data_IF_534851175857
#
_entry.id   IF_534851175857
#
_cell.length_a   1.000
_cell.length_b   1.000
_cell.length_c   1.000
_cell.angle_alpha   90.00
_cell.angle_beta   90.00
_cell.angle_gamma   90.00
#
_symmetry.space_group_name_H-M   'P 1'
#
loop_
_entity.id
_entity.type
_entity.pdbx_description
1 polymer ?
#
# COMPACT_ATOMS: atom_id res chain seq x y z
N UNK A 1 51.64 -17.77 -42.58
CA UNK A 1 51.61 -18.90 -41.19
C UNK A 1 49.91 -18.28 -41.15
N UNK A 2 48.85 -19.24 -41.35
CA UNK A 2 47.56 -19.30 -41.42
C UNK A 2 47.34 -19.93 -40.07
N UNK A 3 46.75 -19.22 -38.49
CA UNK A 3 46.51 -19.48 -37.83
C UNK A 3 44.66 -20.10 -37.46
N UNK A 4 44.41 -20.98 -37.18
CA UNK A 4 43.07 -21.66 -37.71
C UNK A 4 42.03 -20.57 -36.78
N UNK A 5 41.43 -19.22 -37.45
CA UNK A 5 40.09 -18.88 -36.14
C UNK A 5 38.41 -19.51 -36.61
N UNK A 6 38.96 -21.42 -36.51
CA UNK A 6 37.80 -22.18 -36.74
C UNK A 6 37.36 -22.93 -35.00
N UNK A 7 38.70 -22.39 -34.02
CA UNK A 7 38.23 -23.03 -32.83
C UNK A 7 37.78 -21.97 -31.61
N UNK A 8 37.95 -20.64 -32.25
CA UNK A 8 37.25 -19.70 -31.00
C UNK A 8 35.73 -19.85 -31.25
N UNK A 9 35.04 -20.06 -32.65
CA UNK A 9 33.76 -19.62 -33.24
C UNK A 9 32.41 -20.88 -32.17
N UNK A 10 32.86 -22.33 -31.59
CA UNK A 10 32.30 -22.91 -31.57
C UNK A 10 32.06 -22.72 -29.88
N UNK A 11 33.20 -22.32 -29.00
CA UNK A 11 33.90 -22.16 -27.75
C UNK A 11 33.03 -20.42 -27.42
N UNK A 12 33.01 -19.37 -28.21
CA UNK A 12 32.30 -18.32 -28.47
C UNK A 12 30.64 -18.39 -28.17
N UNK A 13 29.84 -19.59 -28.92
CA UNK A 13 28.55 -20.15 -29.10
C UNK A 13 28.70 -20.90 -27.63
N UNK A 14 29.47 -21.66 -27.04
CA UNK A 14 29.07 -22.40 -26.17
C UNK A 14 28.97 -21.65 -24.36
N UNK A 15 30.14 -20.51 -24.56
CA UNK A 15 30.01 -19.26 -23.61
C UNK A 15 28.25 -18.42 -23.29
N UNK A 16 27.95 -18.39 -24.63
CA UNK A 16 26.67 -17.54 -25.17
C UNK A 16 25.27 -18.24 -24.62
N UNK A 17 25.52 -20.01 -25.07
CA UNK A 17 24.75 -20.51 -24.51
C UNK A 17 24.66 -20.92 -22.83
N UNK A 18 25.79 -20.99 -22.65
CA UNK A 18 26.25 -21.38 -20.88
C UNK A 18 25.41 -20.09 -20.01
N UNK A 19 25.19 -18.94 -20.32
CA UNK A 19 24.84 -17.75 -19.87
C UNK A 19 23.40 -17.19 -20.11
N UNK A 20 23.10 -17.64 -21.38
CA UNK A 20 21.56 -17.89 -21.08
C UNK A 20 20.35 -19.26 -20.05
N UNK A 21 21.39 -20.23 -19.72
CA UNK A 21 20.17 -21.33 -18.75
C UNK A 21 21.40 -20.80 -17.29
N UNK A 22 21.66 -19.47 -17.25
CA UNK A 22 21.52 -19.29 -15.52
C UNK A 22 20.71 -18.11 -15.31
N UNK A 23 19.94 -17.79 -16.44
CA UNK A 23 19.54 -16.66 -17.09
C UNK A 23 17.57 -17.20 -16.41
N UNK A 24 17.47 -18.65 -15.81
CA UNK A 24 16.45 -19.26 -16.18
C UNK A 24 15.07 -18.27 -15.20
N UNK A 25 14.29 -18.00 -15.34
CA UNK A 25 12.96 -17.57 -13.99
C UNK A 25 13.00 -16.91 -12.93
N UNK A 26 13.88 -15.94 -12.55
CA UNK A 26 13.23 -15.08 -11.37
C UNK A 26 12.07 -14.32 -11.31
N UNK A 27 10.68 -14.58 -11.66
CA UNK A 27 9.84 -14.10 -11.61
C UNK A 27 8.87 -14.60 -10.36
N UNK A 28 9.46 -15.74 -9.85
CA UNK A 28 8.09 -16.14 -8.26
C UNK A 28 9.11 -15.43 -7.18
N UNK A 29 10.06 -15.11 -7.01
CA UNK A 29 10.60 -14.64 -5.74
C UNK A 29 10.32 -14.04 -4.78
N UNK A 30 9.03 -12.99 -5.26
CA UNK A 30 8.38 -11.88 -4.15
C UNK A 30 7.24 -12.33 -3.26
N UNK A 31 6.44 -13.53 -4.06
CA UNK A 31 5.77 -14.05 -3.41
C UNK A 31 5.93 -15.33 -2.28
N UNK A 32 7.15 -15.86 -1.52
CA UNK A 32 7.62 -16.53 -0.79
C UNK A 32 8.64 -16.33 0.18
N UNK A 33 8.49 -14.97 0.19
CA UNK A 33 9.60 -14.73 1.43
C UNK A 33 8.52 -14.16 2.55
N UNK A 34 7.05 -13.87 2.83
CA UNK A 34 5.95 -14.23 3.99
C UNK A 34 6.55 -15.44 4.40
N UNK A 35 6.21 -16.63 3.66
CA UNK A 35 6.11 -17.38 4.16
C UNK A 35 7.70 -18.14 5.19
N UNK A 36 8.58 -18.07 4.41
CA UNK A 36 9.99 -19.12 4.58
C UNK A 36 10.26 -18.10 6.34
N UNK A 37 9.71 -16.90 6.34
CA UNK A 37 9.76 -16.59 7.95
C UNK A 37 8.56 -17.10 9.14
N UNK A 38 7.82 -17.77 8.62
CA UNK A 38 6.98 -18.16 9.80
C UNK A 38 6.81 -19.91 10.04
N UNK A 39 7.70 -20.86 9.31
CA UNK A 39 8.10 -21.99 9.46
C UNK A 39 9.49 -22.18 9.85
N UNK A 40 10.24 -20.99 10.20
CA UNK A 40 11.39 -21.55 11.39
C UNK A 40 11.27 -21.15 12.74
N UNK A 41 10.17 -20.41 12.77
CA UNK A 41 9.61 -20.47 15.02
C UNK A 41 9.04 -21.72 15.01
N UNK A 42 9.52 -23.07 15.50
CA UNK A 42 8.68 -23.99 16.23
C UNK A 42 7.81 -23.48 17.19
N UNK A 43 6.87 -24.63 17.73
CA UNK A 43 5.96 -24.18 18.39
C UNK A 43 6.12 -23.70 19.69
N UNK A 44 5.70 -22.36 20.40
CA UNK A 44 5.95 -21.81 21.61
C UNK A 44 5.16 -22.90 22.09
N UNK A 45 4.95 -22.92 23.54
CA UNK A 45 3.99 -24.11 24.02
C UNK A 45 3.12 -23.30 24.97
N UNK A 46 2.06 -22.71 24.06
CA UNK A 46 1.09 -21.93 24.87
C UNK A 46 -0.10 -22.86 23.55
N UNK A 47 -0.95 -23.34 24.57
CA UNK A 47 -2.24 -24.03 23.50
C UNK A 47 -3.35 -22.54 23.43
N UNK A 48 -3.27 -22.43 22.28
CA UNK A 48 -4.38 -21.56 21.78
C UNK A 48 -5.42 -22.12 21.30
N UNK A 49 -6.81 -21.66 22.42
CA UNK A 49 -8.14 -21.93 22.01
C UNK A 49 -8.23 -20.99 21.12
N UNK A 50 -8.53 -21.08 20.14
CA UNK A 50 -8.98 -20.70 18.92
C UNK A 50 -10.19 -20.57 19.34
N UNK A 51 -10.68 -19.48 20.01
CA UNK A 51 -12.60 -19.30 20.04
C UNK A 51 -12.62 -19.03 18.88
N UNK A 52 -13.81 -19.57 17.96
CA UNK A 52 -13.93 -18.77 16.69
C UNK A 52 -14.74 -17.84 16.89
N UNK A 53 -14.93 -16.46 16.08
CA UNK A 53 -15.15 -15.26 17.03
C UNK A 53 -16.97 -15.55 16.18
N UNK A 54 -18.12 -15.49 17.41
CA UNK A 54 -19.34 -15.36 16.99
C UNK A 54 -20.08 -14.75 15.84
N UNK A 55 -20.59 -15.01 14.72
CA UNK A 55 -20.62 -13.80 14.11
C UNK A 55 -21.43 -13.00 14.75
N UNK A 56 -20.96 -11.64 14.56
CA UNK A 56 -21.31 -9.94 15.32
C UNK A 56 -20.16 -9.48 15.73
N UNK A 57 -19.22 -10.62 16.73
CA UNK A 57 -18.23 -9.76 17.49
C UNK A 57 -16.88 -9.73 16.63
N UNK A 58 -16.68 -8.28 16.88
CA UNK A 58 -15.12 -7.93 15.62
C UNK A 58 -13.99 -8.41 16.61
N UNK A 59 -12.85 -8.46 16.24
CA UNK A 59 -11.74 -8.99 15.91
C UNK A 59 -11.06 -8.38 17.82
N UNK A 60 -11.59 -7.02 17.91
CA UNK A 60 -11.30 -6.05 18.88
C UNK A 60 -11.34 -6.80 20.04
N UNK A 61 -12.32 -7.54 20.62
CA UNK A 61 -13.20 -7.99 21.54
C UNK A 61 -11.76 -9.08 22.14
N UNK A 62 -11.68 -9.96 21.03
CA UNK A 62 -10.38 -11.36 21.61
C UNK A 62 -8.87 -10.46 22.39
N UNK A 63 -8.54 -9.14 21.81
CA UNK A 63 -7.58 -8.86 22.48
C UNK A 63 -7.73 -7.89 23.48
N UNK A 64 -8.36 -7.37 23.47
CA UNK A 64 -9.35 -6.63 24.97
C UNK A 64 -9.63 -7.61 25.89
N UNK A 65 -9.64 -8.72 25.58
CA UNK A 65 -9.55 -9.71 27.58
C UNK A 65 -8.18 -10.02 27.91
N UNK A 66 -7.03 -9.45 26.91
CA UNK A 66 -5.90 -9.47 27.78
C UNK A 66 -5.51 -8.30 28.16
N UNK A 67 -6.14 -7.57 28.13
CA UNK A 67 -6.02 -5.81 28.99
C UNK A 67 -6.54 -5.85 30.10
N UNK A 68 -6.92 -6.78 30.56
CA UNK A 68 -7.47 -6.12 32.04
C UNK A 68 -6.44 -6.51 32.80
N UNK A 69 -5.31 -5.46 32.80
CA UNK A 69 -3.85 -5.62 33.46
C UNK A 69 -3.86 -4.24 33.19
N UNK A 70 -3.95 -3.00 34.20
CA UNK A 70 -3.20 -1.52 34.52
C UNK A 70 -2.47 -1.21 33.20
N UNK A 71 -3.20 0.12 32.44
CA UNK A 71 -2.12 0.20 31.56
C UNK A 71 -3.22 1.22 29.88
N UNK A 72 -3.77 1.99 30.69
CA UNK A 72 -4.12 3.13 29.51
C UNK A 72 -3.53 3.51 28.62
N UNK A 73 -2.55 2.42 27.77
CA UNK A 73 -1.38 3.23 27.25
C UNK A 73 -1.66 3.05 25.66
N UNK A 74 -2.00 1.97 25.28
CA UNK A 74 -2.08 1.65 23.91
C UNK A 74 -3.95 1.36 23.74
N UNK A 75 -4.57 1.79 22.83
CA UNK A 75 -5.61 2.10 22.49
C UNK A 75 -5.94 1.85 20.61
N UNK A 76 -7.15 1.65 20.16
CA UNK A 76 -7.15 1.25 18.89
C UNK A 76 -7.00 2.64 18.17
N UNK A 77 -6.04 2.49 16.65
CA UNK A 77 -5.92 3.56 16.24
C UNK A 77 -6.84 4.44 15.76
N UNK A 78 -6.56 5.96 15.06
CA UNK A 78 -7.29 6.79 14.53
C UNK A 78 -6.69 7.20 13.53
N UNK A 79 -7.43 6.44 12.17
CA UNK A 79 -6.90 6.69 10.87
C UNK A 79 -7.79 8.00 10.62
N UNK A 80 -7.54 9.43 9.87
CA UNK A 80 -8.51 9.91 9.12
C UNK A 80 -7.93 9.71 7.87
N UNK A 81 -9.21 9.69 6.98
CA UNK A 81 -8.70 9.66 4.97
C UNK A 81 -9.34 10.47 4.73
N UNK A 82 -8.33 11.67 3.80
CA UNK A 82 -8.18 12.81 2.97
C UNK A 82 -8.73 11.94 1.82
N UNK A 83 -9.75 12.51 1.13
CA UNK A 83 -10.13 11.67 -0.27
C UNK A 83 -10.51 13.19 -1.32
N UNK A 84 -9.98 14.03 -1.03
CA UNK A 84 -10.08 15.18 -1.69
C UNK A 84 -9.65 15.10 -3.39
N UNK A 85 -9.02 14.41 -3.56
CA UNK A 85 -8.27 13.86 -5.02
C UNK A 85 -9.28 13.20 -5.61
N UNK A 86 -9.99 12.58 -5.23
CA UNK A 86 -11.71 11.67 -5.40
C UNK A 86 -12.82 12.31 -6.01
N UNK A 87 -12.77 13.75 -5.34
CA UNK A 87 -13.99 14.50 -5.58
C UNK A 87 -13.11 15.68 -6.64
N UNK A 88 -12.48 15.90 -6.89
CA UNK A 88 -11.38 16.66 -8.31
C UNK A 88 -11.52 15.50 -9.42
N UNK A 89 -12.72 15.85 -10.37
CA UNK A 89 -12.81 14.79 -11.88
C UNK A 89 -11.34 15.76 -12.76
N UNK A 90 -10.01 16.72 -12.49
CA UNK A 90 -9.37 16.70 -12.64
C UNK A 90 -8.18 15.84 -12.56
N UNK A 91 -8.30 14.90 -11.46
CA UNK A 91 -7.13 13.95 -10.92
C UNK A 91 -7.30 12.69 -11.08
N UNK A 92 -8.27 12.45 -11.70
CA UNK A 92 -8.92 11.18 -12.49
C UNK A 92 -8.91 10.65 -13.42
N UNK A 93 -9.40 9.57 -14.12
CA UNK A 93 -9.40 9.15 -15.58
C UNK A 93 -11.03 9.23 -15.81
N UNK A 94 -11.74 10.04 -15.97
CA UNK A 94 -13.41 10.15 -16.52
C UNK A 94 -13.86 9.40 -17.82
N UNK A 95 -12.68 9.52 -18.78
CA UNK A 95 -13.09 8.68 -20.01
C UNK A 95 -11.72 8.48 -20.64
N UNK A 96 -11.69 7.64 -21.25
CA UNK A 96 -10.86 7.11 -22.31
C UNK A 96 -10.18 8.21 -23.46
N UNK A 97 -8.32 8.70 -23.31
CA UNK A 97 -8.08 9.54 -23.77
C UNK A 97 -7.53 10.03 -23.42
N UNK A 98 -8.00 10.90 -21.91
CA UNK A 98 -7.84 11.82 -21.20
C UNK A 98 -6.24 12.09 -20.84
N UNK A 99 -5.77 13.23 -20.47
CA UNK A 99 -4.44 12.76 -19.86
C UNK A 99 -4.65 13.45 -18.13
N UNK A 100 -4.66 12.66 -17.19
CA UNK A 100 -4.83 12.53 -16.04
C UNK A 100 -3.44 12.14 -15.42
N UNK A 101 -3.01 13.09 -14.05
CA UNK A 101 -2.08 12.73 -13.36
C UNK A 101 -1.58 11.08 -12.46
N UNK A 102 -0.45 10.71 -13.16
CA UNK A 102 -0.28 9.34 -12.66
C UNK A 102 0.18 9.29 -10.68
N UNK A 103 0.04 10.24 -10.13
CA UNK A 103 0.34 10.72 -8.60
C UNK A 103 2.11 10.78 -8.76
N UNK A 104 2.90 10.17 -9.83
CA UNK A 104 4.49 10.35 -9.80
C UNK A 104 4.95 11.21 -10.81
N UNK A 105 4.54 12.07 -11.00
CA UNK A 105 4.89 13.43 -11.57
C UNK A 105 4.23 13.58 -13.14
N UNK A 106 4.15 12.19 -13.83
CA UNK A 106 3.52 12.49 -15.05
C UNK A 106 1.92 12.49 -15.65
N UNK A 107 1.68 12.99 -16.69
CA UNK A 107 0.26 12.90 -17.15
C UNK A 107 -0.04 11.95 -18.38
N UNK A 108 0.13 10.82 -17.97
CA UNK A 108 -0.36 10.11 -19.29
C UNK A 108 -1.31 9.95 -19.86
N UNK A 109 -1.84 9.10 -20.50
CA UNK A 109 -3.32 9.42 -21.72
C UNK A 109 -4.10 7.97 -20.25
N UNK A 110 -5.21 8.41 -20.46
CA UNK A 110 -5.81 7.23 -19.35
C UNK A 110 -6.48 6.46 -20.64
N UNK A 111 -6.42 4.82 -20.00
CA UNK A 111 -6.89 3.68 -21.06
C UNK A 111 -8.11 3.58 -20.51
N UNK A 112 -9.11 2.69 -21.26
CA UNK A 112 -10.57 2.56 -20.89
C UNK A 112 -10.62 1.92 -19.58
N UNK A 113 -10.20 0.95 -19.17
CA UNK A 113 -9.92 0.59 -18.11
C UNK A 113 -9.86 1.09 -16.47
N UNK A 114 -8.66 2.42 -16.99
CA UNK A 114 -8.44 3.59 -15.84
C UNK A 114 -10.22 3.98 -15.59
N UNK A 115 -11.05 4.40 -16.01
CA UNK A 115 -11.58 5.40 -16.35
C UNK A 115 -12.41 4.53 -15.03
N UNK A 116 -12.77 5.65 -13.90
CA UNK A 116 -13.58 5.84 -12.67
C UNK A 116 -14.68 6.35 -13.11
N UNK A 117 -15.76 5.17 -12.67
CA UNK A 117 -17.07 5.19 -13.34
C UNK A 117 -17.94 5.59 -12.00
N UNK A 118 -18.91 6.57 -11.84
CA UNK A 118 -19.26 7.09 -11.05
C UNK A 118 -20.19 6.11 -10.20
N UNK A 119 -20.33 4.75 -10.33
CA UNK A 119 -20.70 3.49 -9.54
C UNK A 119 -19.47 2.91 -9.20
N UNK A 120 -18.07 2.89 -9.65
CA UNK A 120 -17.02 2.43 -9.30
C UNK A 120 -16.59 3.52 -7.69
N UNK A 121 -16.44 5.24 -7.80
CA UNK A 121 -16.11 6.26 -7.40
C UNK A 121 -16.73 5.96 -6.07
N UNK A 122 -18.32 5.82 -6.53
CA UNK A 122 -18.95 5.29 -4.99
C UNK A 122 -18.99 4.02 -4.36
N UNK A 123 -18.24 3.16 -4.86
CA UNK A 123 -18.09 2.12 -4.20
C UNK A 123 -16.77 1.94 -3.52
N UNK A 124 -15.62 2.66 -4.15
CA UNK A 124 -14.28 3.17 -3.70
C UNK A 124 -14.71 3.93 -1.98
N UNK A 125 -15.47 4.77 -2.29
CA UNK A 125 -15.45 6.17 -1.46
C UNK A 125 -16.54 5.53 -0.19
N UNK A 126 -17.54 4.62 -0.19
CA UNK A 126 -18.82 4.31 0.79
C UNK A 126 -18.22 2.85 1.22
N UNK A 127 -17.31 2.01 0.55
CA UNK A 127 -17.83 0.39 0.92
C UNK A 127 -15.94 0.08 1.23
N UNK A 128 -15.11 0.15 0.03
CA UNK A 128 -13.77 -0.12 0.29
C UNK A 128 -12.91 0.69 1.10
N UNK A 129 -13.05 2.21 0.71
CA UNK A 129 -12.00 2.75 2.29
C UNK A 129 -12.29 2.54 3.18
N UNK A 130 -13.73 2.77 3.61
CA UNK A 130 -13.98 2.60 4.79
C UNK A 130 -13.62 1.26 5.80
N UNK A 131 -14.03 -0.35 4.58
CA UNK A 131 -13.91 -1.70 5.00
C UNK A 131 -12.38 -1.63 5.44
N UNK A 132 -11.34 -1.18 4.32
CA UNK A 132 -10.42 -1.56 4.67
C UNK A 132 -9.52 -0.30 5.91
N UNK A 133 -9.75 0.78 6.07
CA UNK A 133 -9.51 1.39 7.44
C UNK A 133 -10.23 0.64 8.92
N UNK A 134 -11.85 0.13 8.18
CA UNK A 134 -12.01 -0.77 9.86
C UNK A 134 -11.08 -1.87 9.95
N UNK A 135 -10.42 -2.93 8.96
CA UNK A 135 -10.12 -3.89 9.17
C UNK A 135 -8.34 -3.61 10.27
N UNK A 136 -7.75 -2.10 9.74
CA UNK A 136 -6.55 -1.64 10.17
C UNK A 136 -6.89 -1.43 11.69
N UNK A 137 -8.07 -0.43 11.91
CA UNK A 137 -8.13 0.20 13.22
C UNK A 137 -8.40 -0.64 14.40
N UNK A 138 -9.15 -1.77 14.16
CA UNK A 138 -9.85 -2.75 14.83
C UNK A 138 -8.45 -3.65 15.30
N UNK A 139 -7.13 -3.72 14.62
CA UNK A 139 -5.99 -4.43 14.83
C UNK A 139 -5.03 -3.82 15.04
N UNK A 140 -4.52 -2.81 15.03
CA UNK A 140 -3.33 -1.94 15.72
C UNK A 140 -3.97 -1.24 16.61
N UNK A 141 -3.01 -1.38 17.38
CA UNK A 141 -2.83 -0.70 19.03
C UNK A 141 -1.70 0.56 18.25
N UNK A 142 -1.98 1.71 19.20
CA UNK A 142 -1.25 2.87 19.63
C UNK A 142 -1.45 3.21 20.56
N UNK A 143 -0.16 4.23 20.98
CA UNK A 143 0.02 5.35 21.70
C UNK A 143 -0.29 6.80 21.16
N UNK A 144 -1.85 6.60 21.61
CA UNK A 144 -2.54 8.08 20.84
C UNK A 144 -1.76 9.65 20.55
N UNK A 145 -1.40 9.83 19.94
CA UNK A 145 -1.53 11.56 19.82
C UNK A 145 -2.57 12.05 20.57
N UNK A 146 -1.37 13.08 21.44
CA UNK A 146 -2.46 13.95 22.44
C UNK A 146 -3.00 15.27 21.95
N UNK A 147 -1.88 15.62 20.69
CA UNK A 147 -2.47 16.97 19.79
C UNK A 147 -2.83 16.76 18.74
N UNK A 148 -3.27 17.18 17.51
CA UNK A 148 -3.91 17.27 16.23
C UNK A 148 -2.71 16.97 15.44
N UNK A 149 -2.82 16.10 14.31
CA UNK A 149 -1.90 15.57 13.37
C UNK A 149 -1.35 16.63 12.21
N UNK A 150 0.05 17.44 12.60
CA UNK A 150 0.07 18.77 11.54
C UNK A 150 0.72 18.05 10.54
N UNK A 151 0.19 17.61 9.24
CA UNK A 151 1.07 17.75 7.74
C UNK A 151 1.91 18.27 7.28
N UNK A 152 2.88 18.19 7.08
CA UNK A 152 4.40 19.50 6.59
C UNK A 152 3.63 19.73 4.85
N UNK A 153 3.98 20.85 5.15
CA UNK A 153 3.55 21.27 3.10
C UNK A 153 4.47 20.96 2.09
N UNK A 154 3.76 19.68 1.54
CA UNK A 154 4.93 19.30 0.96
C UNK A 154 5.54 20.01 -0.73
N UNK A 155 6.55 19.80 -1.11
CA UNK A 155 7.47 20.01 -1.84
C UNK A 155 8.04 19.10 -2.67
N UNK A 156 8.76 19.47 -4.00
CA UNK A 156 9.37 18.80 -4.90
C UNK A 156 10.63 17.87 -3.80
N UNK A 157 11.14 18.23 -2.80
CA UNK A 157 11.57 17.32 -1.81
C UNK A 157 11.18 16.11 -1.28
N UNK A 158 9.61 16.14 -1.27
CA UNK A 158 8.72 15.20 -0.37
C UNK A 158 8.78 14.04 -1.36
N UNK A 159 8.90 13.90 -2.70
CA UNK A 159 8.84 12.88 -3.80
C UNK A 159 7.84 12.94 -4.42
N UNK A 160 6.86 12.02 -4.17
CA UNK A 160 5.38 11.80 -4.67
C UNK A 160 4.44 12.71 -3.43
N UNK A 161 4.76 12.71 -2.12
CA UNK A 161 3.49 13.24 -1.64
C UNK A 161 3.42 14.97 -1.94
N UNK A 162 3.77 15.03 -2.78
CA UNK A 162 3.35 16.57 -3.32
C UNK A 162 2.42 16.71 -4.62
N UNK A 163 2.30 15.65 -5.00
CA UNK A 163 0.78 15.47 -5.88
C UNK A 163 -0.29 15.13 -5.73
N UNK A 164 -0.60 15.17 -4.71
CA UNK A 164 -2.24 14.78 -3.07
C UNK A 164 -2.23 16.24 -2.67
N UNK A 165 -3.69 16.37 -3.03
CA UNK A 165 -4.38 17.62 -2.52
C UNK A 165 -4.12 17.02 -0.68
N UNK A 166 -3.71 18.35 -0.10
CA UNK A 166 -3.81 18.44 1.12
C UNK A 166 -4.56 19.71 1.44
N UNK A 167 -5.92 19.41 2.71
CA UNK A 167 -7.10 20.61 3.25
C UNK A 167 -5.71 21.46 3.08
N UNK A 168 -5.76 22.80 2.97
CA UNK A 168 -5.04 24.23 3.90
C UNK A 168 -4.84 23.51 5.80
N UNK A 169 -6.20 23.26 6.33
CA UNK A 169 -6.11 22.90 7.69
C UNK A 169 -5.54 21.69 8.38
N UNK A 170 -5.03 21.02 7.53
CA UNK A 170 -3.87 19.95 7.77
C UNK A 170 -2.65 20.46 7.91
N UNK A 171 -2.38 21.20 7.71
CA UNK A 171 -0.85 21.99 7.25
C UNK A 171 -1.04 22.99 8.93
N UNK A 172 -2.42 23.40 8.91
CA UNK A 172 -1.25 24.80 10.01
C UNK A 172 -2.58 24.34 11.47
N UNK A 173 -3.67 24.43 11.25
CA UNK A 173 -4.49 23.62 12.80
C UNK A 173 -3.98 22.27 13.08
N UNK A 174 -3.94 21.45 11.86
CA UNK A 174 -3.79 20.03 11.91
C UNK A 174 -4.92 19.26 11.82
N UNK A 175 -5.07 17.84 11.77
CA UNK A 175 -6.13 16.92 12.15
C UNK A 175 -6.21 16.62 13.00
N UNK A 176 -7.93 16.64 14.13
CA UNK A 176 -7.89 16.32 15.38
C UNK A 176 -7.82 14.72 15.44
N UNK A 177 -8.17 14.09 16.48
CA UNK A 177 -8.39 12.86 16.66
C UNK A 177 -7.85 11.72 15.60
N UNK A 178 -6.60 12.24 15.12
CA UNK A 178 -5.98 11.32 14.39
C UNK A 178 -4.72 10.64 14.90
N UNK A 179 -3.82 9.69 14.72
CA UNK A 179 -2.57 9.23 14.79
C UNK A 179 -2.00 9.25 13.43
N UNK A 180 -2.60 9.10 12.54
CA UNK A 180 -2.47 8.84 11.15
C UNK A 180 -3.57 9.00 9.87
N UNK A 181 -3.19 9.99 9.27
CA UNK A 181 -3.78 10.61 7.86
C UNK A 181 -3.59 9.55 7.20
N UNK A 182 -4.58 9.17 5.63
CA UNK A 182 -4.02 8.83 4.56
C UNK A 182 -4.64 9.85 3.73
N UNK A 183 -3.99 9.89 2.42
CA UNK A 183 -4.36 10.90 1.41
C UNK A 183 -4.88 10.02 0.06
N UNK A 184 -5.42 9.47 -0.30
CA UNK A 184 -6.04 8.66 -1.44
C UNK A 184 -6.54 9.49 -2.77
N UNK A 185 -6.00 8.83 -4.20
CA UNK A 185 -6.32 9.23 -4.83
C UNK A 185 -6.55 7.99 -5.98
N UNK A 186 -6.83 7.96 -7.47
CA UNK A 186 -7.28 7.18 -8.64
C UNK A 186 -6.50 7.99 -9.68
N UNK A 187 -5.05 7.99 -9.56
CA UNK A 187 -4.47 7.91 -10.71
C UNK A 187 -4.49 6.92 -11.68
N UNK A 188 -3.79 7.55 -12.73
CA UNK A 188 -3.59 6.27 -14.06
C UNK A 188 -2.28 5.20 -13.52
N UNK A 189 -2.23 4.00 -14.16
CA UNK A 189 -1.05 3.58 -14.22
C UNK A 189 -1.83 2.06 -13.36
N UNK A 190 -1.32 0.87 -13.46
CA UNK A 190 -1.79 -0.25 -13.00
C UNK A 190 -1.76 -0.86 -11.66
N UNK A 191 -2.91 -1.28 -10.97
CA UNK A 191 -1.83 -1.34 -9.29
C UNK A 191 -2.48 -0.73 -8.03
N UNK A 192 -2.44 -0.76 -6.96
CA UNK A 192 -2.27 -0.34 -5.74
C UNK A 192 -0.85 0.24 -4.97
N UNK A 193 -0.78 1.06 -4.32
CA UNK A 193 0.70 1.24 -4.03
C UNK A 193 0.21 2.53 -2.67
N UNK A 194 1.37 2.31 -2.03
CA UNK A 194 1.35 3.62 -0.81
C UNK A 194 2.27 3.92 -0.17
N UNK A 195 2.79 5.09 0.27
CA UNK A 195 3.87 5.10 1.10
C UNK A 195 3.95 6.07 2.27
N UNK A 196 4.56 5.82 3.01
CA UNK A 196 4.46 6.84 4.26
C UNK A 196 4.58 8.03 4.71
#
# INVERSE_FOLDING_TARGET
>A
MRRPLRAALPLLLLLLATTCCVGGCLAAAHRRALDEAAMKSGPLPTAMVREVPRKGEGAAQAYTVAAAGEGKEWEPIRIVVSMEDLKDASKYCTKEGEKKPDFRGEEPECRKDEVVTADWNKTLVNEVIPVAVKLHAERLLVRRLKTPLKVPKFTSEHGFCQYFKVPEGHHDAGVENADMVLYVAAGTGYGAWALP
#
